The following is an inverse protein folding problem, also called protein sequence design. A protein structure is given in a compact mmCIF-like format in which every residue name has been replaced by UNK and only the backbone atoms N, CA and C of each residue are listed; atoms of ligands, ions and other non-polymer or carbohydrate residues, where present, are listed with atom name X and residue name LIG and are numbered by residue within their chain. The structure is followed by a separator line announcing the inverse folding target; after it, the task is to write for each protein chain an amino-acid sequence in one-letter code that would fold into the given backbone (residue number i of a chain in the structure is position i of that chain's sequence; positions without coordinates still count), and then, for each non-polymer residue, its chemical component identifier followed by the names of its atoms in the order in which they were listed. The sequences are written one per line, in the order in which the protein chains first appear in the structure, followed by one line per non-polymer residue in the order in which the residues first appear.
data_IF_181765753919
#
_entry.id   IF_181765753919
#
_cell.length_a   1.000
_cell.length_b   1.000
_cell.length_c   1.000
_cell.angle_alpha   90.00
_cell.angle_beta   90.00
_cell.angle_gamma   90.00
#
_symmetry.space_group_name_H-M   'P 1'
#
loop_
_entity.id
_entity.type
_entity.pdbx_description
1 polymer ?
#
# COMPACT_ATOMS: atom_id res chain seq x y z
N UNK A 1 -6.07 9.90 -17.60
CA UNK A 1 -5.67 10.05 -16.04
C UNK A 1 -6.20 9.22 -14.62
N UNK A 2 -6.84 8.78 -14.38
CA UNK A 2 -8.25 8.13 -13.48
C UNK A 2 -7.91 6.56 -13.66
N UNK A 3 -7.06 6.18 -13.63
CA UNK A 3 -6.71 4.38 -13.81
C UNK A 3 -5.59 3.94 -13.37
N UNK A 4 -5.01 4.28 -12.38
CA UNK A 4 -4.21 4.15 -11.57
C UNK A 4 -4.96 4.04 -10.27
N UNK A 5 -5.24 4.96 -9.89
CA UNK A 5 -5.84 5.04 -8.65
C UNK A 5 -6.99 4.19 -8.09
N UNK A 6 -7.74 3.73 -9.21
CA UNK A 6 -8.55 2.84 -8.95
C UNK A 6 -7.78 1.21 -8.58
N UNK A 7 -6.63 1.19 -9.50
CA UNK A 7 -5.73 -0.53 -9.24
C UNK A 7 -5.49 -0.10 -7.78
N UNK A 8 -4.77 0.60 -7.50
CA UNK A 8 -4.29 1.11 -5.39
C UNK A 8 -5.46 0.14 -4.73
N UNK A 9 -6.67 0.94 -5.07
CA UNK A 9 -7.80 0.85 -4.12
C UNK A 9 -7.89 -0.64 -4.43
N UNK A 10 -8.34 -1.18 -5.39
CA UNK A 10 -8.84 -2.99 -5.50
C UNK A 10 -7.53 -3.32 -4.87
N UNK A 11 -5.88 -2.83 -4.90
CA UNK A 11 -4.97 -4.03 -4.63
C UNK A 11 -4.82 -3.67 -2.65
N UNK A 12 -5.29 -3.07 -2.41
CA UNK A 12 -5.09 -2.62 -0.82
C UNK A 12 -6.52 -3.44 -0.34
N UNK A 13 -7.85 -3.72 -0.53
CA UNK A 13 -8.89 -4.21 -0.54
C UNK A 13 -8.52 -5.88 -0.67
N UNK A 14 -8.07 -6.24 -1.81
CA UNK A 14 -7.71 -8.07 -2.00
C UNK A 14 -6.49 -8.45 -0.98
N UNK A 15 -5.58 -7.39 -0.71
CA UNK A 15 -4.17 -8.03 -0.34
C UNK A 15 -4.04 -7.11 1.19
N UNK A 16 -4.67 -6.26 1.42
CA UNK A 16 -4.00 -5.33 2.54
C UNK A 16 -3.25 -3.80 2.53
N UNK A 17 -2.98 -3.19 2.89
CA UNK A 17 -1.96 -1.97 2.53
C UNK A 17 -0.74 -2.30 2.58
N UNK A 18 -0.03 -3.43 3.44
CA UNK A 18 1.34 -3.74 3.43
C UNK A 18 1.34 -4.60 2.09
N UNK A 19 1.16 -5.47 1.80
CA UNK A 19 1.16 -6.49 0.58
C UNK A 19 1.16 -5.07 -0.72
N UNK A 20 0.33 -4.64 -0.64
CA UNK A 20 -0.08 -3.38 -1.91
C UNK A 20 0.83 -2.37 -1.75
N UNK A 21 1.03 -2.18 -0.68
CA UNK A 21 2.49 -0.71 -1.21
C UNK A 21 3.69 -1.47 -1.28
N UNK A 22 4.10 -2.96 -0.92
CA UNK A 22 5.19 -3.70 -1.30
C UNK A 22 5.22 -3.76 -2.57
N UNK A 23 4.35 -4.41 -3.31
CA UNK A 23 3.81 -4.97 -5.17
C UNK A 23 4.06 -3.57 -6.12
N UNK A 24 3.70 -2.24 -5.42
CA UNK A 24 3.67 -1.13 -6.45
C UNK A 24 5.14 -0.38 -6.21
N UNK A 25 6.03 -0.53 -5.10
CA UNK A 25 7.17 0.00 -4.73
C UNK A 25 8.11 -0.84 -5.36
N UNK A 26 7.80 -1.76 -4.96
CA UNK A 26 8.95 -2.74 -5.29
C UNK A 26 9.99 -2.81 -3.37
N UNK A 27 9.52 -2.45 -2.95
CA UNK A 27 10.31 -2.11 -1.72
C UNK A 27 9.71 -3.89 -1.03
N UNK A 28 11.19 -4.30 0.43
CA UNK A 28 10.53 -5.44 1.27
C UNK A 28 9.18 -5.24 1.86
N UNK A 29 8.36 -5.86 1.45
CA UNK A 29 7.17 -5.85 2.82
C UNK A 29 7.39 -5.93 4.26
N UNK A 30 8.47 -6.29 4.93
CA UNK A 30 9.21 -6.10 6.01
C UNK A 30 10.31 -5.06 6.07
N UNK A 31 10.31 -3.93 5.15
CA UNK A 31 11.12 -3.09 5.63
C UNK A 31 10.29 -2.23 6.60
N UNK A 32 11.28 -1.08 7.47
CA UNK A 32 10.64 0.05 8.33
C UNK A 32 10.21 1.03 7.28
N UNK A 33 10.19 1.08 6.07
CA UNK A 33 9.39 1.84 5.25
C UNK A 33 8.11 1.75 5.29
N UNK A 34 7.74 0.34 4.53
CA UNK A 34 6.89 -0.19 4.40
C UNK A 34 5.97 -0.28 5.76
N UNK A 35 6.25 -0.91 6.87
CA UNK A 35 6.06 -0.39 8.26
C UNK A 35 5.16 0.91 8.54
N UNK A 36 6.53 2.13 8.18
CA UNK A 36 5.99 3.15 9.11
C UNK A 36 5.22 4.03 7.82
N UNK A 37 4.88 3.33 6.58
CA UNK A 37 3.72 3.72 5.47
C UNK A 37 2.40 3.15 5.25
N UNK A 38 2.81 2.23 6.15
CA UNK A 38 1.14 1.50 6.84
C UNK A 38 0.58 1.77 7.43
N UNK A 39 1.38 2.24 8.93
CA UNK A 39 0.71 2.65 10.03
C UNK A 39 0.24 4.16 9.68
N UNK A 40 1.24 4.92 8.59
CA UNK A 40 0.11 6.48 8.59
C UNK A 40 -0.44 6.51 7.52
N UNK A 41 -1.02 5.47 6.73
CA UNK A 41 -2.23 4.77 6.24
C UNK A 41 -3.48 5.48 6.91
N UNK A 42 -3.27 4.22 8.22
CA UNK A 42 -3.94 3.24 8.80
C UNK A 42 -4.25 4.67 9.88
N UNK A 43 -3.58 5.70 10.09
CA UNK A 43 -3.73 6.85 11.17
C UNK A 43 -4.55 7.81 10.43
N UNK A 44 -4.82 7.67 8.83
CA UNK A 44 -5.19 9.00 8.04
C UNK A 44 -7.08 8.30 7.74
N UNK A 45 -7.31 6.91 8.26
CA UNK A 45 -8.71 6.02 8.04
C UNK A 45 -9.55 6.90 8.88
#
# INVERSE_FOLDING_TARGET
MIRRLRKLAALIADKGPQAALAQISGLDANSEVVSEAVTAYKAMQ
#
